data_IF_218960351389
#
_entry.id   IF_218960351389
#
_cell.length_a   1.000
_cell.length_b   1.000
_cell.length_c   1.000
_cell.angle_alpha   90.00
_cell.angle_beta   90.00
_cell.angle_gamma   90.00
#
_symmetry.space_group_name_H-M   'P 1'
#
loop_
_entity.id
_entity.type
_entity.pdbx_description
1 polymer ?
#
# COMPACT_ATOMS: atom_id res chain seq x y z
N UNK A 1 8.03 19.32 9.90
CA UNK A 1 7.97 18.12 9.19
C UNK A 1 6.69 18.08 9.42
N UNK A 2 5.33 17.88 8.33
CA UNK A 2 4.33 17.81 8.17
C UNK A 2 4.00 16.92 9.53
N UNK A 3 3.01 17.23 10.32
CA UNK A 3 2.08 16.29 11.01
C UNK A 3 1.41 14.61 10.39
N UNK A 4 2.21 13.81 10.46
CA UNK A 4 1.74 12.50 10.52
C UNK A 4 0.45 12.17 11.19
N UNK A 5 -0.68 11.54 10.49
CA UNK A 5 -1.27 10.90 11.97
C UNK A 5 -0.88 9.55 12.45
N UNK A 6 -1.35 9.45 13.91
CA UNK A 6 -0.19 8.39 14.41
C UNK A 6 -0.61 7.19 13.68
N UNK A 7 -1.91 6.47 13.31
CA UNK A 7 -2.08 5.46 12.77
C UNK A 7 -1.45 5.42 11.44
N UNK A 8 -0.91 5.88 11.05
CA UNK A 8 0.21 5.59 9.55
C UNK A 8 1.88 5.96 10.15
N UNK A 9 2.16 6.05 11.21
CA UNK A 9 3.22 6.12 11.88
C UNK A 9 4.81 4.70 11.90
N UNK A 10 3.85 4.06 11.64
CA UNK A 10 4.99 2.55 11.62
C UNK A 10 5.09 2.49 10.11
N UNK A 11 4.19 2.47 9.01
CA UNK A 11 4.49 2.66 7.74
C UNK A 11 5.56 3.88 7.31
N UNK A 12 5.39 5.03 7.65
CA UNK A 12 6.04 6.16 7.66
C UNK A 12 7.21 6.05 8.33
N UNK A 13 7.67 5.28 9.76
CA UNK A 13 9.19 4.77 10.17
C UNK A 13 10.15 3.93 9.34
N UNK A 14 9.39 3.27 8.44
CA UNK A 14 9.76 2.05 7.66
C UNK A 14 10.46 2.07 6.32
N UNK A 15 11.11 1.90 6.23
CA UNK A 15 12.01 1.91 4.62
C UNK A 15 11.40 0.84 3.66
N UNK A 16 11.74 1.00 2.73
CA UNK A 16 10.93 0.59 1.39
C UNK A 16 10.93 -1.29 1.54
N UNK A 17 12.39 -0.77 1.74
CA UNK A 17 13.51 -2.85 1.79
C UNK A 17 12.45 -3.65 3.25
N UNK A 18 12.40 -2.61 4.23
CA UNK A 18 11.45 -2.94 5.69
C UNK A 18 10.71 -3.86 5.45
N UNK A 19 9.38 -2.53 4.72
CA UNK A 19 8.19 -2.98 4.18
C UNK A 19 8.21 -4.44 3.40
N UNK A 20 8.83 -4.57 2.46
CA UNK A 20 9.04 -5.54 1.18
C UNK A 20 9.39 -6.90 2.19
N UNK A 21 10.55 -6.66 3.40
CA UNK A 21 10.62 -7.87 4.24
C UNK A 21 9.58 -8.46 5.24
N UNK A 22 8.94 -7.48 5.76
CA UNK A 22 8.24 -7.81 6.44
C UNK A 22 6.32 -8.31 5.82
N UNK A 23 6.35 -7.78 4.30
CA UNK A 23 5.41 -8.38 3.73
C UNK A 23 5.65 -9.25 3.17
N UNK A 24 6.83 -10.37 2.95
CA UNK A 24 7.35 -11.23 2.31
C UNK A 24 6.47 -12.47 2.42
N UNK A 25 5.78 -13.14 3.46
CA UNK A 25 5.36 -14.12 3.82
C UNK A 25 3.70 -13.82 3.81
N UNK A 26 3.58 -12.95 3.57
CA UNK A 26 1.71 -12.17 2.99
C UNK A 26 1.43 -12.40 1.80
N UNK A 27 -0.15 -12.60 1.96
CA UNK A 27 -0.66 -12.59 0.62
C UNK A 27 -1.89 -11.62 0.54
N UNK A 28 -2.18 -10.97 -0.54
CA UNK A 28 -3.13 -9.79 -0.17
C UNK A 28 -4.61 -11.01 -0.28
N UNK A 29 -5.38 -10.25 0.58
CA UNK A 29 -6.44 -11.21 1.16
C UNK A 29 -7.61 -10.69 0.66
N UNK A 30 -7.90 -10.04 -0.41
CA UNK A 30 -9.08 -9.25 -1.52
C UNK A 30 -8.50 -8.70 -2.54
N UNK A 31 -9.03 -9.70 -3.94
CA UNK A 31 -8.81 -8.44 -5.41
C UNK A 31 -9.59 -8.07 -5.44
N UNK A 32 -10.62 -6.55 -4.93
CA UNK A 32 -11.66 -6.02 -5.21
C UNK A 32 -11.64 -5.80 -6.77
N UNK A 33 -12.34 -5.92 -7.90
CA UNK A 33 -12.57 -4.97 -8.91
C UNK A 33 -12.33 -3.23 -9.24
N UNK A 34 -12.78 -2.97 -7.78
CA UNK A 34 -12.76 -1.46 -7.21
C UNK A 34 -10.81 -1.20 -7.24
N UNK A 35 -10.39 -2.18 -6.70
CA UNK A 35 -8.87 -1.08 -6.74
C UNK A 35 -8.30 -0.73 -8.01
N UNK A 36 -7.84 0.02 -8.15
CA UNK A 36 -7.20 0.79 -9.60
C UNK A 36 -5.68 0.67 -8.97
N UNK A 37 -5.25 0.81 -7.95
CA UNK A 37 -3.73 1.06 -7.83
C UNK A 37 -2.99 -0.44 -6.87
N UNK A 38 -1.79 -0.75 -7.49
CA UNK A 38 -1.20 -2.14 -7.07
C UNK A 38 0.28 -1.44 -6.94
N UNK A 39 1.05 -2.21 -6.36
CA UNK A 39 2.53 -2.10 -6.39
C UNK A 39 2.81 -3.80 -6.15
N UNK A 40 3.80 -3.91 -7.06
CA UNK A 40 4.49 -5.31 -6.53
C UNK A 40 5.37 -5.58 -5.52
N UNK A 41 5.35 -6.05 -4.57
CA UNK A 41 6.12 -6.67 -3.83
C UNK A 41 6.27 -8.46 -3.95
N UNK A 42 7.91 -8.26 -4.30
CA UNK A 42 8.28 -9.56 -3.86
C UNK A 42 8.04 -10.42 -5.15
N UNK A 43 6.88 -9.75 -6.23
CA UNK A 43 6.71 -10.52 -7.10
C UNK A 43 5.24 -10.71 -6.87
N UNK A 44 4.60 -10.30 -6.11
CA UNK A 44 3.07 -10.19 -5.62
C UNK A 44 2.47 -9.11 -5.74
N UNK A 45 0.96 -8.94 -6.65
CA UNK A 45 0.72 -7.93 -6.82
C UNK A 45 -0.25 -7.48 -5.55
N UNK A 46 0.00 -6.50 -5.14
CA UNK A 46 -1.09 -5.65 -3.62
C UNK A 46 -1.60 -4.41 -3.84
N UNK A 47 -2.91 -4.78 -3.54
CA UNK A 47 -3.42 -2.96 -3.55
C UNK A 47 -2.95 -2.33 -2.58
N UNK A 48 -2.53 -0.94 -3.03
CA UNK A 48 -2.16 0.12 -2.08
C UNK A 48 -2.84 0.28 -0.61
N UNK A 49 -3.70 0.10 -0.96
CA UNK A 49 -4.24 0.13 0.73
C UNK A 49 -4.29 -0.58 1.71
N UNK A 50 -4.03 -2.68 1.30
CA UNK A 50 -3.72 -3.49 1.97
C UNK A 50 -2.38 -3.21 2.40
N UNK A 51 -0.99 -2.71 1.51
CA UNK A 51 -0.04 -2.41 1.91
C UNK A 51 -0.05 -1.96 3.56
N UNK A 52 -0.74 -0.59 3.41
CA UNK A 52 -0.68 0.36 4.39
C UNK A 52 -1.50 -0.67 5.77
N UNK A 53 -2.18 -1.41 5.32
CA UNK A 53 -3.38 -1.77 6.16
C UNK A 53 -2.80 -3.12 6.61
N UNK A 54 -2.23 -3.85 6.34
CA UNK A 54 -1.24 -4.74 6.86
C UNK A 54 0.13 -4.10 7.62
N UNK A 55 1.19 -3.65 7.29
CA UNK A 55 2.09 -2.46 7.89
C UNK A 55 1.52 -2.40 9.12
N UNK A 56 0.22 -1.29 8.95
CA UNK A 56 -0.38 -0.60 10.41
C UNK A 56 -1.14 -1.23 11.05
N UNK A 57 -1.82 -2.02 10.86
CA UNK A 57 -2.30 -3.44 11.32
C UNK A 57 -4.23 -2.15 11.63
N UNK A 58 -4.22 -2.29 10.64
CA UNK A 58 -5.38 -1.25 10.44
C UNK A 58 -6.66 -2.13 9.46
N UNK A 59 -8.32 -1.79 9.66
CA UNK A 59 -8.67 -2.32 8.55
C UNK A 59 -8.48 -1.54 7.20
N UNK A 60 -8.45 -2.03 5.76
CA UNK A 60 -8.96 -1.42 4.49
C UNK A 60 -9.56 -0.19 4.96
N UNK A 61 -10.89 -0.24 5.14
CA UNK A 61 -11.44 0.70 5.47
C UNK A 61 -11.56 2.13 6.34
N UNK A 62 -10.73 1.71 7.03
CA UNK A 62 -10.11 3.00 7.37
C UNK A 62 -8.90 3.83 6.80
N UNK A 63 -8.96 3.28 5.84
CA UNK A 63 -8.07 3.86 4.65
C UNK A 63 -8.43 4.64 3.45
N UNK A 64 -8.25 5.67 2.86
CA UNK A 64 -8.90 6.10 2.02
C UNK A 64 -7.78 5.94 0.32
N UNK A 65 -7.54 5.71 -0.65
CA UNK A 65 -7.21 5.31 -2.14
C UNK A 65 -6.19 6.67 -1.85
N UNK A 66 -6.25 7.68 -1.28
CA UNK A 66 -5.33 8.90 -1.84
C UNK A 66 -4.43 8.90 -0.54
N UNK A 67 -5.22 8.38 0.91
CA UNK A 67 -3.82 8.30 1.34
C UNK A 67 -3.15 6.74 1.21
N UNK A 68 -3.26 5.93 1.21
CA UNK A 68 -2.91 4.95 0.67
C UNK A 68 -1.46 5.48 -0.25
N UNK A 69 -1.95 5.86 -1.41
CA UNK A 69 -1.24 6.36 -2.85
C UNK A 69 -0.29 7.19 -2.55
N UNK A 70 -0.53 8.37 -1.49
CA UNK A 70 0.66 9.31 -1.03
C UNK A 70 1.90 8.72 -0.16
N UNK A 71 1.15 7.73 0.50
CA UNK A 71 2.02 7.12 1.69
C UNK A 71 2.81 6.03 0.80
N UNK A 72 2.37 5.23 -0.05
CA UNK A 72 3.08 4.28 -0.84
C UNK A 72 4.34 4.80 -2.00
N UNK A 73 3.26 6.16 -2.73
CA UNK A 73 4.43 6.86 -3.35
C UNK A 73 5.94 7.52 -3.04
N UNK A 74 5.39 7.99 -1.47
CA UNK A 74 6.45 8.96 -0.81
C UNK A 74 7.88 7.95 -0.29
N UNK A 75 6.87 6.53 -0.11
CA UNK A 75 8.35 5.62 0.21
C UNK A 75 8.96 4.72 -1.32
N UNK A 76 9.06 5.18 -2.49
CA UNK A 76 9.68 5.02 -3.47
C UNK A 76 8.96 3.76 -4.14
N UNK A 77 7.78 3.18 -3.76
CA UNK A 77 6.79 1.89 -4.63
C UNK A 77 6.61 2.67 -6.03
N UNK A 78 6.58 1.71 -6.98
CA UNK A 78 6.04 1.67 -8.15
C UNK A 78 4.62 1.19 -8.19
N UNK A 79 3.58 2.41 -8.42
CA UNK A 79 1.94 2.50 -8.28
C UNK A 79 1.95 1.45 -9.71
N UNK A 80 1.38 0.68 -10.10
CA UNK A 80 1.06 0.28 -11.00
C UNK A 80 -0.54 0.88 -10.97
N UNK A 81 -1.15 1.27 -12.13
CA UNK A 81 -2.66 1.32 -12.51
C UNK A 81 -3.44 0.04 -13.28
N UNK A 82 -4.19 -0.50 -12.79
CA UNK A 82 -5.07 -1.40 -13.80
C UNK A 82 -6.59 -0.40 -14.08
N UNK A 83 -6.49 -0.58 -15.12
CA UNK A 83 -7.69 -0.29 -15.45
C UNK A 83 -7.73 1.07 -16.75
N UNK A 84 -6.11 1.47 -17.13
CA UNK A 84 -6.20 1.43 -18.43
C UNK A 84 -6.00 0.68 -19.20
N UNK A 85 -7.30 -0.06 -20.25
CA UNK A 85 -7.61 -0.77 -21.04
C UNK A 85 -7.83 0.39 -21.88
N UNK A 86 -6.48 -0.02 -22.87
CA UNK A 86 -7.01 1.35 -24.44
C UNK A 86 -8.41 1.17 -24.56
N UNK A 87 -9.23 2.58 -24.39
CA UNK A 87 -10.46 2.56 -25.83
C UNK A 87 -9.61 2.94 -26.68
#
# INVERSE_FOLDING_TARGET
MPKVNPKFEKFVNMSKEEIEEYLKDFKPYFESKRHKYFVNINGIMFPIVQVVALVCGLSPLEISSGQAYSLVKRKGFEIIERGKEEE
#
